data_IF_478071886513
#
_entry.id   IF_478071886513
#
_cell.length_a   1.000
_cell.length_b   1.000
_cell.length_c   1.000
_cell.angle_alpha   90.00
_cell.angle_beta   90.00
_cell.angle_gamma   90.00
#
_symmetry.space_group_name_H-M   'P 1'
#
loop_
_entity.id
_entity.type
_entity.pdbx_description
1 polymer ?
#
# COMPACT_ATOMS: atom_id res chain seq x y z
N UNK A 1 0.35 -5.16 -14.03
CA UNK A 1 0.49 -5.40 -12.62
C UNK A 1 -1.30 -6.06 -12.04
N UNK A 2 -1.23 -6.98 -11.52
CA UNK A 2 -2.46 -8.13 -11.47
C UNK A 2 -2.39 -8.26 -10.00
N UNK A 3 -3.77 -8.71 -9.63
CA UNK A 3 -4.35 -8.96 -8.41
C UNK A 3 -3.83 -10.61 -8.25
N UNK A 4 -3.17 -11.02 -6.93
CA UNK A 4 -3.20 -11.93 -6.72
C UNK A 4 -4.09 -12.70 -5.98
N UNK A 5 -4.24 -13.90 -6.06
CA UNK A 5 -4.86 -14.74 -4.87
C UNK A 5 -4.63 -14.93 -3.93
N UNK A 6 -3.31 -14.70 -3.76
CA UNK A 6 -1.96 -14.97 -2.35
C UNK A 6 -1.17 -14.01 -2.62
N UNK A 7 -0.75 -13.31 -1.34
CA UNK A 7 0.78 -12.39 -1.56
C UNK A 7 1.57 -12.75 -0.34
N UNK A 8 2.86 -12.61 -0.69
CA UNK A 8 3.70 -12.58 0.44
C UNK A 8 4.21 -14.54 0.61
N UNK A 9 4.49 -14.77 -0.09
CA UNK A 9 5.24 -16.01 -0.25
C UNK A 9 3.60 -16.99 0.54
N UNK A 10 2.69 -16.99 0.32
CA UNK A 10 0.76 -17.40 0.62
C UNK A 10 0.76 -16.87 2.04
N UNK A 11 1.52 -16.07 2.65
CA UNK A 11 0.92 -15.59 4.32
C UNK A 11 -0.61 -14.59 4.06
N UNK A 12 -0.80 -14.34 3.02
CA UNK A 12 -1.97 -13.10 2.78
C UNK A 12 -2.89 -13.64 1.65
N UNK A 13 -4.15 -13.94 1.92
CA UNK A 13 -5.12 -14.31 0.62
C UNK A 13 -6.16 -13.35 0.45
N UNK A 14 -5.94 -13.41 -0.73
CA UNK A 14 -7.42 -12.35 -0.94
C UNK A 14 -8.67 -12.68 -0.49
N UNK A 15 -9.11 -11.73 -0.32
CA UNK A 15 -10.64 -11.76 0.53
C UNK A 15 -11.79 -10.84 -0.39
N UNK A 16 -10.60 -9.64 -0.98
CA UNK A 16 -11.70 -9.10 -2.05
C UNK A 16 -10.88 -8.33 -2.76
N UNK A 17 -11.24 -8.52 -4.86
CA UNK A 17 -10.80 -7.34 -5.57
C UNK A 17 -11.67 -6.61 -5.72
N UNK A 18 -11.24 -4.93 -5.75
CA UNK A 18 -12.12 -4.04 -5.68
C UNK A 18 -11.40 -3.23 -7.17
N UNK A 19 -10.90 -4.36 -7.86
CA UNK A 19 -9.62 -3.40 -9.34
C UNK A 19 -11.74 -2.82 -10.31
N UNK A 20 -12.25 -3.27 -10.34
CA UNK A 20 -13.45 -2.59 -10.94
C UNK A 20 -14.49 -1.57 -10.36
N UNK A 21 -13.84 -1.34 -9.08
CA UNK A 21 -14.85 -0.69 -8.46
C UNK A 21 -13.69 0.69 -7.97
N UNK A 22 -13.64 0.58 -6.87
CA UNK A 22 -12.28 1.24 -6.10
C UNK A 22 -11.01 1.74 -7.28
N UNK A 23 -11.03 1.00 -7.80
CA UNK A 23 -9.82 1.13 -8.81
C UNK A 23 -10.24 1.54 -10.70
N UNK A 24 -11.74 1.27 -10.44
CA UNK A 24 -12.06 2.27 -11.66
C UNK A 24 -12.29 3.86 -11.63
N UNK A 25 -12.72 3.99 -10.26
CA UNK A 25 -12.53 5.64 -9.67
C UNK A 25 -11.27 6.46 -9.64
N UNK A 26 -9.90 5.46 -9.18
CA UNK A 26 -8.83 5.73 -9.03
C UNK A 26 -8.17 6.13 -10.76
N UNK A 27 -8.41 5.36 -11.53
CA UNK A 27 -8.37 5.80 -13.08
C UNK A 27 -8.87 6.71 -13.48
N UNK A 28 -10.28 7.24 -13.00
CA UNK A 28 -10.89 8.10 -13.63
C UNK A 28 -10.57 9.61 -12.96
N UNK A 29 -10.47 9.49 -11.70
CA UNK A 29 -9.56 10.50 -10.79
C UNK A 29 -8.19 10.97 -11.63
N UNK A 30 -7.42 9.83 -12.56
CA UNK A 30 -6.29 9.96 -12.49
C UNK A 30 -6.49 9.86 -14.47
N UNK A 31 -7.53 10.17 -15.24
CA UNK A 31 -7.66 10.55 -16.46
C UNK A 31 -7.39 11.80 -16.81
N UNK A 32 -6.67 11.89 -17.75
CA UNK A 32 -6.72 13.30 -18.29
C UNK A 32 -5.48 13.59 -17.99
N UNK A 33 -4.34 13.47 -16.56
CA UNK A 33 -2.96 13.21 -16.39
C UNK A 33 -2.20 13.27 -18.03
N UNK A 34 -1.24 14.09 -18.31
CA UNK A 34 -0.75 14.30 -19.33
C UNK A 34 0.59 13.16 -18.67
N UNK A 35 1.02 13.04 -17.90
CA UNK A 35 2.36 12.39 -17.50
C UNK A 35 2.05 10.55 -17.35
N UNK A 36 0.62 10.07 -17.51
CA UNK A 36 0.00 8.29 -17.15
C UNK A 36 -0.48 8.33 -18.58
N UNK A 37 -0.17 7.34 -19.47
CA UNK A 37 -0.76 6.63 -20.59
C UNK A 37 -1.62 5.71 -20.36
N UNK A 38 -2.68 5.06 -20.69
CA UNK A 38 -3.43 3.68 -20.34
C UNK A 38 -3.89 3.18 -18.71
N UNK A 39 -3.68 4.47 -18.15
CA UNK A 39 -3.94 3.29 -16.73
C UNK A 39 -4.79 2.78 -16.24
N UNK A 40 -4.45 2.15 -15.43
CA UNK A 40 -5.01 0.68 -15.15
C UNK A 40 -4.86 0.70 -13.47
N UNK A 41 -6.13 0.05 -12.58
CA UNK A 41 -5.48 0.19 -10.95
C UNK A 41 -6.21 -1.19 -10.54
N UNK A 42 -4.84 -1.07 -9.83
CA UNK A 42 -5.65 -2.70 -8.69
C UNK A 42 -5.87 -2.15 -7.52
N UNK A 43 -6.57 -2.93 -7.10
CA UNK A 43 -7.22 -3.27 -5.45
C UNK A 43 -7.59 -4.04 -4.73
N UNK A 44 -6.34 -4.58 -4.10
CA UNK A 44 -6.94 -6.01 -3.63
C UNK A 44 -6.66 -5.98 -1.59
N UNK A 45 -7.85 -6.33 -1.28
CA UNK A 45 -7.65 -6.70 0.21
C UNK A 45 -7.31 -7.90 0.88
N UNK A 46 -6.52 -8.20 1.43
CA UNK A 46 -6.07 -9.68 1.59
C UNK A 46 -5.98 -9.69 3.51
N UNK A 47 -6.24 -10.89 3.57
CA UNK A 47 -6.44 -10.87 5.48
C UNK A 47 -4.72 -12.67 5.25
N UNK A 48 -4.72 -12.48 6.48
CA UNK A 48 -2.94 -13.06 7.32
C UNK A 48 -3.59 -14.19 7.53
N UNK A 49 -2.83 -15.22 6.82
CA UNK A 49 -2.99 -16.93 7.31
C UNK A 49 -1.92 -17.08 8.11
N UNK A 50 -2.23 -18.08 8.33
CA UNK A 50 -1.14 -19.44 9.78
C UNK A 50 -0.72 -18.54 10.96
N UNK A 51 1.26 -18.00 10.78
CA UNK A 51 1.42 -17.14 11.58
C UNK A 51 1.14 -15.53 11.49
N UNK A 52 0.27 -15.51 10.20
CA UNK A 52 -0.20 -14.18 10.46
C UNK A 52 -1.52 -13.97 10.36
N UNK A 53 -2.36 -15.10 10.87
CA UNK A 53 -3.79 -14.79 10.97
C UNK A 53 -4.26 -13.57 12.04
N UNK A 54 -5.13 -12.82 11.65
CA UNK A 54 -5.62 -11.51 12.49
C UNK A 54 -4.59 -10.30 11.54
N UNK A 55 -3.41 -10.36 11.35
CA UNK A 55 -3.45 -9.31 10.52
C UNK A 55 -4.15 -9.45 8.93
N UNK A 56 -4.30 -7.86 8.39
CA UNK A 56 -4.30 -7.56 7.23
C UNK A 56 -3.79 -6.95 5.73
N UNK A 57 -3.78 -7.18 4.88
CA UNK A 57 -2.34 -6.46 3.94
C UNK A 57 -4.02 -5.42 2.80
N UNK A 58 -3.18 -4.07 2.26
CA UNK A 58 -4.35 -3.42 1.27
C UNK A 58 -3.65 -3.42 0.46
N UNK A 59 -3.80 -3.50 -0.59
CA UNK A 59 -2.66 -3.17 -1.72
C UNK A 59 -3.82 -1.79 -2.18
N UNK A 60 -3.29 -0.60 -3.13
CA UNK A 60 -3.71 0.13 -3.93
C UNK A 60 -3.02 0.52 -4.62
N UNK A 61 -3.02 0.12 -6.11
CA UNK A 61 -2.18 0.68 -7.48
C UNK A 61 -2.49 1.08 -8.52
N UNK A 62 -1.47 1.73 -9.20
CA UNK A 62 -1.82 1.77 -10.62
C UNK A 62 -0.74 1.62 -11.32
N UNK A 63 -1.12 0.89 -12.46
CA UNK A 63 0.17 0.52 -14.13
C UNK A 63 -0.13 1.35 -15.03
N UNK A 64 1.06 1.68 -15.48
CA UNK A 64 0.84 2.33 -16.76
C UNK A 64 1.95 2.99 -16.92
N UNK A 65 2.32 4.11 -17.89
CA UNK A 65 3.96 4.99 -18.35
C UNK A 65 3.94 5.73 -17.25
N UNK A 66 4.70 5.95 -16.91
CA UNK A 66 5.05 6.87 -15.87
C UNK A 66 6.51 8.12 -16.25
N UNK A 67 6.14 9.18 -16.32
CA UNK A 67 6.97 10.31 -16.49
C UNK A 67 7.90 10.70 -15.33
N UNK A 68 7.85 10.56 -14.37
CA UNK A 68 7.79 11.44 -13.20
C UNK A 68 7.40 9.99 -11.87
N UNK A 69 8.37 9.14 -11.95
CA UNK A 69 8.00 8.19 -10.82
C UNK A 69 8.16 8.33 -8.83
N UNK A 70 9.23 9.72 -9.17
CA UNK A 70 9.33 9.79 -7.62
C UNK A 70 7.98 10.71 -7.23
N UNK A 71 7.46 11.33 -8.19
CA UNK A 71 6.25 12.36 -7.75
C UNK A 71 5.04 11.77 -7.23
N UNK A 72 5.17 10.46 -8.44
CA UNK A 72 4.16 9.78 -8.33
C UNK A 72 3.96 8.42 -6.85
N UNK A 73 5.02 8.54 -6.37
CA UNK A 73 5.60 8.34 -4.97
C UNK A 73 4.74 9.09 -3.79
N UNK A 74 5.18 9.91 -4.25
CA UNK A 74 4.64 10.78 -3.18
C UNK A 74 2.72 11.64 -3.29
N UNK A 75 2.60 11.65 -3.93
CA UNK A 75 1.30 11.74 -4.74
C UNK A 75 0.51 10.56 -4.10
N UNK A 76 0.88 9.35 -4.22
CA UNK A 76 -0.04 8.07 -3.86
C UNK A 76 -0.02 7.98 -2.06
N UNK A 77 1.39 8.56 -1.45
CA UNK A 77 1.31 8.37 -0.18
C UNK A 77 0.24 9.25 0.83
N UNK A 78 0.29 10.96 -0.30
CA UNK A 78 -0.95 11.79 0.43
C UNK A 78 -1.99 11.49 0.12
N UNK A 79 -2.04 10.79 -1.19
CA UNK A 79 -3.63 10.83 -0.91
C UNK A 79 -4.14 9.50 0.20
N UNK A 80 -3.33 8.32 0.15
CA UNK A 80 -3.74 7.78 1.36
C UNK A 80 -3.79 8.10 2.30
N UNK A 81 -2.88 9.45 2.85
CA UNK A 81 -3.38 9.72 4.38
C UNK A 81 -4.65 10.60 4.71
N UNK A 82 -5.21 11.49 3.04
CA UNK A 82 -6.67 12.07 3.24
C UNK A 82 -7.63 11.13 2.89
N UNK A 83 -7.15 9.70 1.89
CA UNK A 83 -8.36 8.94 2.02
C UNK A 83 -9.24 8.41 3.23
N UNK A 84 -8.17 7.69 4.15
CA UNK A 84 -8.87 7.08 5.37
C UNK A 84 -9.11 8.25 6.69
N UNK A 85 -9.50 9.24 6.72
CA UNK A 85 -9.64 10.63 7.98
C UNK A 85 -8.82 9.86 9.29
N UNK A 86 -7.56 9.16 8.46
CA UNK A 86 -6.52 9.39 9.36
C UNK A 86 -5.61 10.18 10.06
N UNK A 87 -4.88 10.28 10.92
CA UNK A 87 -4.02 11.01 11.16
C UNK A 87 -2.42 10.73 11.14
N UNK A 88 -1.27 11.36 10.49
CA UNK A 88 -0.12 11.10 10.38
C UNK A 88 0.63 11.04 11.70
N UNK A 89 0.83 10.06 12.09
CA UNK A 89 1.59 9.56 13.49
C UNK A 89 3.48 9.62 13.09
N UNK A 90 3.68 9.04 12.11
CA UNK A 90 4.93 9.07 12.03
C UNK A 90 5.05 9.04 10.30
N UNK A 91 5.41 10.55 10.08
CA UNK A 91 5.94 10.82 8.85
C UNK A 91 6.56 10.44 7.91
N UNK A 92 6.11 10.08 6.88
CA UNK A 92 6.55 9.53 5.23
C UNK A 92 8.20 10.12 5.01
N UNK A 93 8.71 9.12 5.38
CA UNK A 93 10.49 9.08 4.82
C UNK A 93 10.34 8.10 4.06
N UNK A 94 11.59 8.06 3.11
CA UNK A 94 12.13 7.52 2.18
C UNK A 94 13.28 6.41 2.94
N UNK A 95 12.86 4.86 2.35
CA UNK A 95 13.26 3.81 2.56
C UNK A 95 14.67 3.34 1.88
N UNK A 96 15.81 2.89 1.62
CA UNK A 96 16.61 2.29 0.66
C UNK A 96 16.57 1.06 1.43
N UNK A 97 16.77 -0.13 0.75
CA UNK A 97 16.54 -1.67 1.19
C UNK A 97 18.25 -2.26 0.32
N UNK A 98 19.14 -2.90 0.42
CA UNK A 98 20.35 -2.97 0.03
C UNK A 98 19.33 -4.48 -0.67
N UNK A 99 20.09 -3.96 -2.11
CA UNK A 99 19.65 -5.03 -3.16
C UNK A 99 18.15 -5.22 -3.67
N UNK A 100 17.16 -3.82 -3.30
CA UNK A 100 15.65 -3.30 -3.56
C UNK A 100 16.27 -2.56 -4.88
N UNK A 101 15.28 -2.81 -5.97
CA UNK A 101 15.48 -1.97 -7.52
C UNK A 101 14.65 -0.42 -7.23
N UNK A 102 14.05 -0.28 -6.24
CA UNK A 102 13.19 1.02 -6.24
C UNK A 102 13.49 1.49 -4.45
N UNK A 103 13.50 2.66 -4.24
CA UNK A 103 13.41 3.19 -2.87
C UNK A 103 11.36 3.51 -2.73
N UNK A 104 11.28 3.33 -1.50
CA UNK A 104 10.02 2.97 -0.88
C UNK A 104 10.23 4.04 -0.07
N UNK A 105 8.39 4.81 -0.34
CA UNK A 105 8.06 5.75 1.18
C UNK A 105 7.24 5.31 1.98
N UNK A 106 7.68 5.40 3.08
CA UNK A 106 6.69 4.59 4.22
C UNK A 106 6.51 5.85 5.47
N UNK A 107 5.29 5.59 5.96
CA UNK A 107 4.61 6.61 6.95
C UNK A 107 4.01 5.69 8.05
N UNK A 108 3.36 6.04 8.88
CA UNK A 108 2.18 5.25 10.04
C UNK A 108 1.08 6.44 10.20
N UNK A 109 0.00 5.52 9.76
CA UNK A 109 -1.11 6.28 10.08
C UNK A 109 -1.70 5.93 11.44
N UNK A 110 -2.39 6.64 11.84
CA UNK A 110 -3.09 5.75 12.82
C UNK A 110 -5.02 6.40 12.73
N UNK A 111 -5.70 5.66 12.79
CA UNK A 111 -6.92 5.57 12.38
C UNK A 111 -7.72 5.44 13.83
N UNK A 112 -9.09 6.18 14.41
CA UNK A 112 -10.06 6.25 15.01
C UNK A 112 -10.61 5.14 14.89
N UNK A 113 -10.39 4.01 15.44
CA UNK A 113 -11.58 2.92 15.41
C UNK A 113 -13.21 3.26 16.33
N UNK A 114 -13.78 3.37 15.33
CA UNK A 114 -15.30 2.90 16.09
C UNK A 114 -15.42 3.95 17.45
N UNK A 115 -17.12 4.69 17.00
CA UNK A 115 -17.67 5.89 17.78
C UNK A 115 -17.93 4.71 19.18
N UNK A 116 -17.70 3.38 19.20
CA UNK A 116 -18.18 3.12 20.72
C UNK A 116 -17.47 2.97 21.69
N UNK A 117 -17.80 2.31 22.39
CA UNK A 117 -17.24 2.54 24.94
C UNK A 117 -15.80 1.62 24.73
N UNK A 118 -15.54 1.83 23.58
CA UNK A 118 -13.88 0.73 23.74
C UNK A 118 -12.80 1.77 22.72
N UNK A 119 -13.51 3.22 22.25
CA UNK A 119 -12.54 3.95 21.04
C UNK A 119 -11.18 4.04 21.15
N UNK A 120 -10.71 3.35 20.83
CA UNK A 120 -9.00 3.50 20.08
C UNK A 120 -8.41 3.53 19.18
N UNK A 121 -7.26 3.92 19.10
CA UNK A 121 -6.62 4.39 17.74
C UNK A 121 -5.68 3.13 17.56
N UNK A 122 -5.83 2.85 16.17
CA UNK A 122 -5.05 1.34 15.47
C UNK A 122 -3.70 1.99 14.91
N UNK A 123 -2.38 1.81 14.47
CA UNK A 123 -1.55 2.10 13.33
C UNK A 123 -1.90 1.44 12.02
N UNK A 124 -2.13 1.98 11.19
CA UNK A 124 -1.70 1.75 9.95
C UNK A 124 -0.10 1.64 9.29
N UNK A 125 0.06 1.50 9.42
CA UNK A 125 1.54 1.11 8.75
C UNK A 125 1.62 1.01 7.56
N UNK A 126 2.50 1.91 6.63
CA UNK A 126 2.06 1.32 4.89
C UNK A 126 3.29 2.21 4.30
N UNK A 127 3.17 1.83 3.14
CA UNK A 127 4.54 2.26 2.20
C UNK A 127 4.28 2.19 0.75
N UNK A 128 4.60 3.15 -0.40
CA UNK A 128 4.54 3.34 -1.34
C UNK A 128 5.74 3.17 -2.38
N UNK A 129 5.64 2.80 -3.55
CA UNK A 129 6.69 2.38 -4.61
C UNK A 129 6.01 3.17 -5.59
N UNK A 130 6.94 3.86 -6.37
CA UNK A 130 7.05 4.53 -7.76
C UNK A 130 7.88 3.66 -9.10
N UNK A 131 7.91 3.46 -9.74
CA UNK A 131 8.77 2.95 -11.03
C UNK A 131 7.95 3.77 -12.15
N UNK A 132 8.71 3.29 -13.63
CA UNK A 132 8.44 3.62 -14.98
C UNK A 132 7.15 3.08 -15.21
N UNK A 133 6.58 2.06 -14.86
CA UNK A 133 6.11 1.52 -15.34
C UNK A 133 4.81 0.91 -13.93
N UNK A 134 4.61 1.20 -12.59
CA UNK A 134 3.68 0.55 -11.72
C UNK A 134 4.33 1.42 -10.69
N UNK A 135 2.74 1.76 -9.46
CA UNK A 135 2.75 2.58 -8.66
C UNK A 135 2.12 1.67 -7.67
N UNK A 136 2.59 1.80 -6.54
CA UNK A 136 1.14 1.40 -5.26
C UNK A 136 1.62 1.83 -4.21
N UNK A 137 0.49 1.96 -3.33
CA UNK A 137 0.53 2.16 -1.73
C UNK A 137 0.08 0.84 -1.09
N UNK A 138 0.82 0.17 -0.30
CA UNK A 138 0.24 -0.73 0.67
C UNK A 138 0.22 -0.62 2.08
N UNK A 139 -0.74 -0.41 2.85
CA UNK A 139 -0.91 -0.88 3.83
C UNK A 139 -0.83 -2.23 4.79
N UNK A 140 -0.29 -2.79 5.72
CA UNK A 140 0.66 -3.53 6.63
C UNK A 140 -0.06 -3.76 7.69
N UNK A 141 -1.14 -4.29 8.27
CA UNK A 141 -1.61 -4.33 9.79
C UNK A 141 -2.05 -5.70 9.96
N UNK A 142 -0.71 -5.96 11.30
CA UNK A 142 -0.75 -7.21 12.01
C UNK A 142 -1.32 -6.61 13.43
N UNK A 143 -1.17 -7.78 14.37
CA UNK A 143 -1.57 -7.45 15.53
C UNK A 143 -0.64 -6.72 16.52
N UNK A 144 0.24 -7.31 16.70
CA UNK A 144 1.65 -6.32 16.90
C UNK A 144 1.77 -5.05 16.45
N UNK A 145 1.93 -4.20 15.40
CA UNK A 145 1.78 -3.06 14.84
C UNK A 145 0.62 -2.50 15.63
N UNK A 146 -0.66 -3.10 15.34
CA UNK A 146 -1.84 -1.68 15.42
C UNK A 146 -2.03 -1.77 16.44
N UNK A 147 -1.39 -2.26 17.72
CA UNK A 147 -1.33 -1.40 18.82
C UNK A 147 0.26 -1.06 19.86
N UNK A 148 1.08 -1.24 18.91
CA UNK A 148 2.37 -0.41 19.81
C UNK A 148 2.59 1.23 19.22
N UNK A 149 3.46 1.40 20.35
CA UNK A 149 3.79 2.88 19.66
C UNK A 149 3.74 3.03 18.36
N UNK A 150 3.48 4.25 17.78
CA UNK A 150 3.32 4.50 16.42
C UNK A 150 5.31 4.82 16.06
N UNK A 151 5.92 5.13 16.76
CA UNK A 151 7.36 5.26 16.46
C UNK A 151 7.95 4.22 16.72
N UNK A 152 7.90 3.39 17.09
CA UNK A 152 8.42 1.66 17.15
C UNK A 152 7.97 0.73 16.41
N UNK A 153 7.17 1.15 14.95
CA UNK A 153 6.31 0.76 13.71
C UNK A 153 8.06 0.00 13.43
N UNK A 154 8.04 -0.79 12.89
CA UNK A 154 9.64 -1.37 11.57
C UNK A 154 9.15 -1.01 10.44
N UNK A 155 9.38 0.00 10.29
CA UNK A 155 8.63 0.78 8.76
C UNK A 155 10.17 -0.19 7.83
N UNK A 156 11.17 -0.96 7.99
CA UNK A 156 11.82 -1.55 6.98
C UNK A 156 11.47 -2.67 7.19
N UNK A 157 10.59 -3.74 8.03
CA UNK A 157 9.78 -4.61 7.94
C UNK A 157 8.48 -4.69 7.02
N UNK A 158 7.85 -3.80 6.93
CA UNK A 158 7.07 -3.17 6.60
C UNK A 158 7.48 -2.96 5.13
N UNK A 159 8.60 -2.06 5.00
CA UNK A 159 8.83 -2.08 3.35
C UNK A 159 9.36 -3.32 2.67
N UNK A 160 10.15 -4.26 3.21
CA UNK A 160 10.62 -5.24 3.21
C UNK A 160 9.31 -6.21 2.56
N UNK A 161 8.32 -6.21 2.98
CA UNK A 161 6.99 -6.66 3.15
C UNK A 161 6.61 -6.18 1.69
N UNK A 162 6.46 -5.14 1.33
CA UNK A 162 5.69 -4.12 0.18
C UNK A 162 6.52 -4.80 -1.05
N UNK A 163 8.10 -4.83 -0.83
CA UNK A 163 9.08 -5.33 -1.74
C UNK A 163 8.45 -6.42 -2.31
N UNK A 164 8.40 -7.52 -1.40
CA UNK A 164 7.87 -8.75 -1.92
C UNK A 164 6.61 -8.44 -2.86
N UNK A 165 5.43 -8.08 -2.02
CA UNK A 165 4.40 -7.70 -2.85
C UNK A 165 4.49 -7.06 -4.45
N UNK A 166 5.27 -6.14 -4.40
CA UNK A 166 5.62 -5.34 -5.20
C UNK A 166 6.36 -6.62 -6.61
N UNK A 167 6.97 -7.56 -6.49
CA UNK A 167 7.39 -8.20 -6.71
C UNK A 167 6.62 -9.35 -7.53
N UNK A 168 5.97 -9.54 -6.73
CA UNK A 168 4.80 -11.04 -7.01
C UNK A 168 3.72 -10.50 -8.03
N UNK A 169 3.37 -8.86 -7.79
CA UNK A 169 2.32 -8.21 -8.04
C UNK A 169 2.47 -8.29 -9.79
N UNK A 170 3.64 -8.06 -9.97
CA UNK A 170 4.70 -7.22 -11.79
C UNK A 170 4.18 -8.23 -12.17
N UNK A 171 3.96 -8.03 -13.48
CA UNK A 171 3.63 -8.79 -14.56
C UNK A 171 4.92 -7.87 -15.82
N UNK A 172 5.16 -9.30 -16.69
CA UNK A 172 6.19 -9.33 -17.90
C UNK A 172 5.90 -7.92 -18.49
N UNK A 173 6.07 -6.89 -18.90
CA UNK A 173 5.73 -6.25 -20.29
C UNK A 173 6.01 -6.92 -21.47
N UNK A 174 5.18 -6.76 -21.79
CA UNK A 174 4.89 -8.25 -22.82
C UNK A 174 4.86 -6.89 -24.47
#
# INVERSE_FOLDING_TARGET
MAVRPELVDGAYKLTQDLSDTAGRDIVEENRGRAQIRDPRAVVGQYEGQGKQAGSALVVSGMYGRFRDPAGAREDLMDGAAEGQGAEVAVPARDIELPGAEVTVRCQVLVTAQGTGAGGGTSNVPMCAWGDDNTGAAVGVVTMENATQEPGDVDLEAVARTVLTVRKEMREPIS
#
